data_IF_805381635214
#
_entry.id   IF_805381635214
#
_cell.length_a   1.000
_cell.length_b   1.000
_cell.length_c   1.000
_cell.angle_alpha   90.00
_cell.angle_beta   90.00
_cell.angle_gamma   90.00
#
_symmetry.space_group_name_H-M   'P 1'
#
loop_
_entity.id
_entity.type
_entity.pdbx_description
1 polymer ?
#
# COMPACT_ATOMS: atom_id res chain seq x y z
N UNK A 1 10.06 -25.61 -13.00
CA UNK A 1 11.18 -25.79 -12.88
C UNK A 1 11.27 -27.01 -11.33
N UNK A 2 10.96 -28.23 -11.48
CA UNK A 2 11.17 -29.05 -9.93
C UNK A 2 12.31 -29.06 -9.39
N UNK A 3 11.82 -28.70 -8.23
CA UNK A 3 13.11 -28.56 -7.10
C UNK A 3 13.15 -29.66 -5.80
N UNK A 4 14.53 -29.59 -5.78
CA UNK A 4 14.95 -30.88 -5.00
C UNK A 4 14.28 -30.79 -3.73
N UNK A 5 13.48 -31.50 -2.88
CA UNK A 5 12.60 -31.56 -1.57
C UNK A 5 14.18 -31.21 -0.37
N UNK A 6 15.07 -32.18 -0.74
CA UNK A 6 16.45 -31.79 0.20
C UNK A 6 17.24 -30.64 0.49
N UNK A 7 17.17 -29.37 -0.91
CA UNK A 7 17.40 -28.42 -0.93
C UNK A 7 16.31 -27.39 0.14
N UNK A 8 15.43 -27.85 0.65
CA UNK A 8 14.87 -27.68 1.69
C UNK A 8 14.51 -28.01 2.79
N UNK A 9 14.54 -29.15 2.89
CA UNK A 9 14.21 -30.18 4.27
C UNK A 9 15.31 -31.09 3.83
N UNK A 10 15.43 -31.87 5.22
CA UNK A 10 16.46 -33.21 5.78
C UNK A 10 15.26 -34.16 6.32
N UNK A 11 15.12 -35.33 5.49
CA UNK A 11 14.31 -35.91 6.15
C UNK A 11 15.27 -37.42 6.52
N UNK A 12 14.84 -37.93 7.83
CA UNK A 12 15.56 -38.64 8.22
C UNK A 12 14.44 -40.02 9.06
N UNK A 13 14.67 -41.10 8.99
CA UNK A 13 13.47 -42.55 9.45
C UNK A 13 14.61 -42.90 10.17
N UNK A 14 13.86 -43.28 11.66
CA UNK A 14 14.11 -43.47 12.79
C UNK A 14 14.04 -44.83 12.33
N UNK A 15 14.65 -45.84 13.29
CA UNK A 15 14.84 -47.25 13.33
C UNK A 15 13.58 -48.05 13.50
N UNK A 16 12.49 -47.58 14.39
CA UNK A 16 11.17 -47.79 14.72
C UNK A 16 10.29 -47.11 13.67
N UNK A 17 11.18 -46.96 12.52
CA UNK A 17 10.15 -46.45 11.55
C UNK A 17 9.38 -44.74 11.93
N UNK A 18 9.85 -44.07 12.42
CA UNK A 18 9.20 -42.67 12.58
C UNK A 18 10.36 -41.84 11.76
N UNK A 19 9.58 -40.82 11.25
CA UNK A 19 10.64 -39.83 10.24
C UNK A 19 10.35 -38.46 10.87
N UNK A 20 11.49 -38.17 10.90
CA UNK A 20 11.84 -36.76 11.70
C UNK A 20 12.79 -35.83 10.26
N UNK A 21 11.50 -34.71 10.30
CA UNK A 21 11.98 -33.74 9.47
C UNK A 21 12.65 -32.76 10.05
N UNK A 22 13.87 -32.44 9.71
CA UNK A 22 14.92 -31.21 10.38
C UNK A 22 14.75 -30.33 9.10
N UNK A 23 15.60 -28.40 9.35
CA UNK A 23 15.80 -27.74 8.88
C UNK A 23 17.45 -27.05 8.96
N UNK A 24 18.61 -27.29 8.38
CA UNK A 24 19.97 -26.78 8.34
C UNK A 24 19.83 -25.70 8.09
N UNK A 25 21.10 -24.98 8.39
CA UNK A 25 21.47 -23.63 7.91
C UNK A 25 21.49 -23.75 6.61
N UNK A 26 21.81 -24.55 5.70
CA UNK A 26 22.08 -24.50 4.09
C UNK A 26 20.60 -24.82 3.58
N UNK A 27 19.56 -25.18 3.87
CA UNK A 27 18.04 -25.80 3.83
C UNK A 27 17.48 -24.21 4.00
N UNK A 28 17.71 -23.61 4.75
CA UNK A 28 17.21 -21.98 5.55
C UNK A 28 17.81 -20.96 4.46
N UNK A 29 19.03 -21.26 3.78
CA UNK A 29 19.08 -20.19 3.05
C UNK A 29 18.54 -20.62 1.69
N UNK A 30 18.62 -21.94 1.07
CA UNK A 30 17.58 -22.23 -0.15
C UNK A 30 16.36 -21.54 0.48
N UNK A 31 15.61 -21.69 1.15
CA UNK A 31 14.21 -21.15 1.16
C UNK A 31 14.07 -19.69 1.57
N UNK A 32 14.93 -18.65 1.78
CA UNK A 32 14.81 -17.30 1.11
C UNK A 32 15.55 -17.31 0.12
N UNK A 33 16.61 -17.84 -0.34
CA UNK A 33 16.50 -18.00 -1.95
C UNK A 33 15.69 -18.12 -2.69
N UNK A 34 14.33 -19.17 -2.99
CA UNK A 34 13.44 -19.39 -3.40
C UNK A 34 12.48 -18.10 -3.16
N UNK A 35 12.37 -17.71 -2.01
CA UNK A 35 11.48 -16.41 -1.47
C UNK A 35 11.71 -15.22 -2.50
N UNK A 36 12.54 -14.84 -2.69
CA UNK A 36 13.33 -13.91 -3.36
C UNK A 36 13.48 -14.22 -4.81
N UNK A 37 13.39 -15.30 -5.41
CA UNK A 37 13.02 -16.00 -7.00
C UNK A 37 12.05 -15.94 -7.31
N UNK A 38 10.76 -15.72 -6.26
CA UNK A 38 8.84 -15.76 -6.47
C UNK A 38 9.20 -13.90 -5.92
N UNK A 39 9.65 -13.14 -5.96
CA UNK A 39 9.69 -11.90 -5.97
C UNK A 39 9.40 -10.89 -4.20
N UNK A 40 9.67 -12.15 -3.09
CA UNK A 40 9.32 -11.49 -1.98
C UNK A 40 11.00 -10.61 -1.26
N UNK A 41 10.53 -9.49 -0.77
CA UNK A 41 11.64 -8.47 -0.64
C UNK A 41 11.01 -7.90 0.96
N UNK A 42 12.21 -7.20 1.93
CA UNK A 42 12.03 -6.66 3.09
C UNK A 42 12.33 -5.12 2.53
N UNK A 43 12.39 -4.30 3.80
CA UNK A 43 13.14 -2.99 3.44
C UNK A 43 12.99 -2.43 4.88
N UNK A 44 13.08 -0.79 4.91
CA UNK A 44 13.12 -0.21 6.18
C UNK A 44 12.49 1.14 5.54
N UNK A 45 11.44 1.05 5.84
CA UNK A 45 11.01 2.98 5.60
C UNK A 45 10.76 3.30 7.02
N UNK A 46 11.32 4.81 7.01
CA UNK A 46 10.93 5.67 8.02
C UNK A 46 11.44 4.45 9.69
N UNK A 47 11.98 3.64 9.84
CA UNK A 47 12.86 2.94 10.91
C UNK A 47 11.29 1.61 11.00
N UNK A 48 10.66 1.38 10.14
CA UNK A 48 10.12 0.22 9.69
C UNK A 48 10.10 -0.40 9.06
N UNK A 49 9.93 -1.78 9.43
CA UNK A 49 10.37 -3.37 8.52
C UNK A 49 9.37 -2.78 7.37
N UNK A 50 9.10 -2.98 6.21
CA UNK A 50 8.54 -3.88 5.27
C UNK A 50 8.75 -4.72 4.76
N UNK A 51 7.55 -5.34 4.02
CA UNK A 51 7.54 -6.43 3.51
C UNK A 51 7.05 -6.24 2.42
N UNK A 52 7.24 -6.47 1.35
CA UNK A 52 6.66 -6.70 -0.23
C UNK A 52 7.22 -7.44 -1.05
N UNK A 53 6.24 -7.76 -2.19
CA UNK A 53 6.21 -8.49 -3.33
C UNK A 53 6.55 -7.76 -5.15
N UNK A 54 7.64 -8.41 -5.80
CA UNK A 54 7.80 -7.94 -6.94
C UNK A 54 7.13 -8.69 -7.76
N UNK A 55 6.11 -8.26 -8.45
CA UNK A 55 5.65 -9.40 -9.51
C UNK A 55 5.13 -8.58 -10.70
N UNK A 56 6.00 -9.06 -12.19
CA UNK A 56 6.17 -8.17 -13.53
C UNK A 56 6.19 -6.81 -13.54
N UNK A 57 7.50 -6.57 -12.03
CA UNK A 57 8.06 -5.20 -12.24
C UNK A 57 7.05 -4.75 -11.49
N UNK A 58 6.48 -4.46 -10.60
CA UNK A 58 5.27 -3.58 -10.21
C UNK A 58 5.34 -3.91 -8.37
N UNK A 59 5.74 -2.94 -7.12
CA UNK A 59 5.81 -3.51 -6.40
C UNK A 59 4.46 -3.40 -5.27
N UNK A 60 4.13 -4.68 -4.40
CA UNK A 60 3.33 -4.85 -3.59
C UNK A 60 3.39 -5.04 -2.43
N UNK A 61 2.95 -3.96 -1.63
CA UNK A 61 3.19 -4.49 0.22
C UNK A 61 2.42 -5.75 0.62
N UNK A 62 3.13 -6.59 1.34
CA UNK A 62 3.04 -8.06 1.45
C UNK A 62 3.00 -7.96 3.09
N UNK A 63 2.55 -8.89 4.14
CA UNK A 63 3.31 -9.15 5.19
C UNK A 63 4.33 -10.17 5.05
N UNK A 64 4.50 -10.77 6.60
CA UNK A 64 5.07 -11.36 6.55
C UNK A 64 4.68 -12.88 6.63
N UNK A 65 3.42 -12.84 6.91
CA UNK A 65 2.09 -14.04 7.21
C UNK A 65 2.10 -14.68 5.73
N UNK A 66 1.96 -13.82 4.50
CA UNK A 66 1.50 -13.54 3.53
C UNK A 66 2.86 -14.64 2.85
N UNK A 67 4.29 -14.30 3.27
CA UNK A 67 5.81 -14.39 3.00
C UNK A 67 5.17 -16.00 3.54
N UNK A 68 4.98 -16.66 4.17
CA UNK A 68 4.78 -18.30 5.12
C UNK A 68 3.81 -18.56 4.17
N UNK A 69 2.68 -18.39 3.70
CA UNK A 69 1.16 -18.69 3.84
C UNK A 69 1.40 -19.16 1.75
N UNK A 70 2.50 -18.18 1.68
CA UNK A 70 3.06 -18.69 -0.09
C UNK A 70 3.87 -19.56 -0.46
N UNK A 71 4.72 -19.53 0.45
CA UNK A 71 5.37 -20.41 0.45
C UNK A 71 4.94 -21.89 0.97
N UNK A 72 4.33 -22.04 1.68
CA UNK A 72 3.01 -23.13 1.70
C UNK A 72 2.58 -23.40 1.03
N UNK A 73 1.70 -22.51 0.24
CA UNK A 73 1.18 -22.91 -1.27
C UNK A 73 2.03 -23.79 -1.97
N UNK A 74 3.24 -22.86 -2.17
CA UNK A 74 4.08 -23.37 -3.00
C UNK A 74 4.88 -25.05 -2.97
N UNK A 75 4.73 -25.27 -1.55
CA UNK A 75 5.21 -26.75 -1.32
C UNK A 75 3.65 -27.29 -1.71
N UNK A 76 2.54 -27.05 -1.17
CA UNK A 76 1.12 -27.93 -1.57
C UNK A 76 1.03 -27.98 -2.71
N UNK A 77 1.69 -27.01 -3.52
CA UNK A 77 1.18 -27.38 -5.32
C UNK A 77 2.16 -27.83 -6.50
N UNK A 78 3.53 -27.63 -5.77
CA UNK A 78 4.48 -28.32 -6.41
C UNK A 78 5.24 -29.59 -6.43
N UNK A 79 5.61 -29.85 -7.72
CA UNK A 79 6.19 -31.39 -7.79
C UNK A 79 7.44 -31.26 -7.30
N UNK A 80 7.89 -31.63 -6.64
CA UNK A 80 9.29 -31.52 -5.50
C UNK A 80 10.21 -33.03 -5.87
N UNK A 81 11.43 -33.40 -6.56
CA UNK A 81 12.29 -34.39 -6.68
C UNK A 81 12.78 -34.82 -5.00
N UNK A 82 13.21 -36.18 -5.42
CA UNK A 82 13.47 -36.72 -4.40
C UNK A 82 12.67 -37.12 -3.20
N UNK A 83 11.83 -37.14 -2.99
CA UNK A 83 10.65 -37.23 -1.83
C UNK A 83 10.89 -38.66 -1.73
N UNK A 84 11.09 -39.27 -0.45
CA UNK A 84 11.31 -40.56 -0.44
C UNK A 84 10.24 -41.41 -0.51
N UNK A 85 10.02 -42.81 -0.90
CA UNK A 85 8.75 -43.12 -1.20
C UNK A 85 8.27 -43.51 -0.53
N UNK A 86 8.62 -44.13 0.87
CA UNK A 86 7.80 -44.27 1.79
C UNK A 86 7.31 -42.79 2.77
N UNK A 87 7.25 -41.77 2.19
CA UNK A 87 6.93 -40.61 3.14
C UNK A 87 5.47 -40.62 2.43
N UNK A 88 4.92 -39.76 3.11
CA UNK A 88 3.31 -39.36 2.97
C UNK A 88 3.61 -37.70 2.70
N UNK A 89 3.40 -36.99 1.60
CA UNK A 89 3.80 -35.75 0.91
C UNK A 89 2.78 -34.62 1.70
N UNK A 90 1.76 -35.00 2.54
CA UNK A 90 0.85 -35.03 3.99
C UNK A 90 1.94 -34.71 5.07
N UNK A 91 2.74 -35.68 5.28
CA UNK A 91 3.79 -35.25 6.50
C UNK A 91 4.65 -34.25 6.42
N UNK A 92 5.20 -33.43 5.15
CA UNK A 92 5.86 -32.50 4.93
C UNK A 92 4.86 -31.44 5.17
N UNK A 93 4.29 -31.16 4.56
CA UNK A 93 2.85 -29.75 4.86
C UNK A 93 2.86 -29.79 6.30
N UNK A 94 2.16 -30.95 7.00
CA UNK A 94 2.16 -30.95 8.48
C UNK A 94 3.30 -30.36 9.38
N UNK A 95 4.52 -30.95 8.92
CA UNK A 95 6.02 -30.41 9.69
C UNK A 95 5.52 -29.01 9.62
N UNK A 96 6.02 -28.24 8.30
CA UNK A 96 6.10 -27.09 7.79
C UNK A 96 4.87 -25.92 8.88
N UNK A 97 3.35 -26.71 9.36
CA UNK A 97 2.58 -25.71 9.81
C UNK A 97 2.86 -26.06 11.41
N UNK A 98 3.54 -27.14 11.59
CA UNK A 98 3.97 -26.85 13.07
C UNK A 98 5.12 -26.91 13.30
N UNK A 99 5.91 -26.75 12.66
CA UNK A 99 7.22 -25.83 13.32
C UNK A 99 7.62 -24.37 12.16
N UNK A 100 6.75 -23.83 11.43
CA UNK A 100 6.97 -22.77 11.05
C UNK A 100 8.10 -21.99 10.63
N UNK A 101 8.83 -23.08 9.88
CA UNK A 101 10.81 -22.65 9.67
C UNK A 101 11.00 -21.24 8.88
N UNK A 102 10.24 -20.37 8.28
CA UNK A 102 10.70 -19.25 7.90
C UNK A 102 10.48 -18.52 9.12
N UNK A 103 11.40 -17.64 9.82
CA UNK A 103 11.20 -16.80 10.70
C UNK A 103 11.85 -15.29 10.49
N UNK A 104 11.91 -14.48 11.33
CA UNK A 104 12.54 -13.38 11.32
C UNK A 104 13.89 -13.64 12.60
N UNK A 105 15.13 -13.94 11.50
CA UNK A 105 16.48 -13.79 11.59
C UNK A 105 17.55 -13.45 11.04
N UNK A 106 18.53 -13.65 11.12
CA UNK A 106 19.72 -12.94 10.53
C UNK A 106 19.53 -13.32 9.32
N UNK A 107 19.19 -14.20 8.76
CA UNK A 107 19.96 -15.38 7.18
C UNK A 107 18.22 -14.85 6.57
N UNK A 108 17.80 -14.17 6.71
CA UNK A 108 16.26 -13.60 6.57
C UNK A 108 16.49 -12.26 5.53
N UNK A 109 17.54 -11.25 6.82
CA UNK A 109 17.99 -10.26 6.01
C UNK A 109 19.17 -10.21 5.20
N UNK A 110 20.01 -11.21 4.90
CA UNK A 110 20.87 -11.97 4.07
C UNK A 110 20.09 -11.52 2.75
N UNK A 111 19.13 -12.46 2.43
CA UNK A 111 18.30 -12.79 1.42
C UNK A 111 17.37 -11.76 0.93
N UNK A 112 16.58 -11.54 1.74
CA UNK A 112 15.15 -10.42 1.32
C UNK A 112 15.37 -9.19 1.20
N UNK A 113 16.74 -8.53 1.97
CA UNK A 113 17.14 -7.22 2.57
C UNK A 113 17.26 -6.42 1.32
N UNK A 114 16.41 -5.13 0.74
CA UNK A 114 16.72 -4.80 -0.19
C UNK A 114 16.56 -3.32 -0.03
N UNK A 115 17.46 -2.07 -0.87
CA UNK A 115 17.31 -0.62 -0.48
C UNK A 115 16.32 -0.49 -2.07
N UNK A 116 15.56 0.48 -1.63
CA UNK A 116 14.85 0.74 -2.62
C UNK A 116 15.54 2.03 -3.03
N UNK A 117 14.84 2.63 -4.42
CA UNK A 117 15.25 4.06 -4.95
C UNK A 117 13.44 4.92 -4.10
N UNK A 118 13.59 6.19 -4.59
CA UNK A 118 12.58 6.90 -4.31
C UNK A 118 11.53 6.52 -4.73
N UNK A 119 11.44 6.45 -6.04
CA UNK A 119 10.01 5.73 -6.46
C UNK A 119 9.31 4.66 -5.96
N UNK A 120 10.34 3.83 -6.13
CA UNK A 120 9.70 2.48 -5.39
C UNK A 120 9.53 2.95 -4.13
N UNK A 121 9.66 3.19 -3.36
CA UNK A 121 9.45 3.69 -2.06
C UNK A 121 8.17 4.39 -1.79
N UNK A 122 8.00 5.57 -2.54
CA UNK A 122 6.95 6.23 -2.73
C UNK A 122 5.92 5.01 -3.05
N UNK A 123 5.82 4.20 -4.30
CA UNK A 123 4.79 3.09 -4.56
C UNK A 123 3.91 2.29 -3.44
N UNK A 124 5.32 1.61 -2.30
CA UNK A 124 4.93 1.37 -1.55
C UNK A 124 4.27 1.82 -0.23
N UNK A 125 4.99 3.07 -0.11
CA UNK A 125 4.08 4.29 1.11
C UNK A 125 2.85 4.49 0.84
N UNK A 126 2.53 4.72 -0.36
CA UNK A 126 0.90 4.73 -0.75
C UNK A 126 0.02 3.58 -1.07
N UNK A 127 0.82 2.45 -0.91
CA UNK A 127 -0.29 1.58 -0.44
C UNK A 127 -0.45 1.01 1.18
N UNK A 128 0.57 1.32 2.40
CA UNK A 128 0.25 1.04 3.11
C UNK A 128 0.37 2.23 4.71
N UNK A 129 1.16 3.32 4.27
CA UNK A 129 1.26 4.60 5.36
C UNK A 129 -0.50 5.33 4.44
N UNK A 130 -0.98 5.32 5.53
CA UNK A 130 -2.28 6.22 5.40
C UNK A 130 -1.96 7.66 5.20
N UNK A 131 -0.65 8.28 6.19
CA UNK A 131 -0.61 9.54 6.63
C UNK A 131 -0.02 9.85 5.33
N UNK A 132 1.26 9.23 5.10
CA UNK A 132 1.71 9.51 3.67
C UNK A 132 0.73 10.09 2.42
N UNK A 133 -0.54 9.09 2.18
CA UNK A 133 -0.50 9.13 1.12
C UNK A 133 -2.15 9.84 1.02
N UNK A 134 -2.18 10.14 2.09
CA UNK A 134 -3.04 11.31 2.52
C UNK A 134 -2.29 12.81 2.03
N UNK A 135 -1.10 13.27 2.75
CA UNK A 135 -0.51 14.11 2.79
C UNK A 135 -0.25 14.48 1.14
N UNK A 136 0.32 13.07 0.46
CA UNK A 136 0.38 13.13 -0.95
C UNK A 136 -0.87 14.17 -1.79
N UNK A 137 -1.74 13.01 -1.49
CA UNK A 137 -3.11 13.57 -1.98
C UNK A 137 -3.50 15.48 -2.08
N UNK A 138 -3.28 15.69 -0.79
CA UNK A 138 -3.66 17.11 -0.38
C UNK A 138 -2.45 18.07 -1.10
N UNK A 139 -1.26 18.03 -0.94
CA UNK A 139 -0.12 18.55 -2.02
C UNK A 139 -0.33 18.67 -3.36
N UNK A 140 -0.53 17.50 -4.27
CA UNK A 140 -1.06 17.03 -5.61
C UNK A 140 -2.03 18.18 -5.73
N UNK A 141 -3.45 17.80 -5.02
CA UNK A 141 -4.53 18.76 -4.95
C UNK A 141 -3.94 20.04 -5.38
N UNK A 142 -3.43 20.83 -3.85
CA UNK A 142 -2.98 22.13 -3.76
C UNK A 142 -2.54 22.51 -4.69
N UNK A 143 -1.06 21.96 -5.75
CA UNK A 143 -0.51 21.96 -6.61
C UNK A 143 -1.19 22.27 -7.86
N UNK A 144 -2.63 21.27 -8.17
CA UNK A 144 -3.33 21.73 -9.25
C UNK A 144 -4.57 23.21 -9.35
N UNK A 145 -5.05 23.43 -7.79
CA UNK A 145 -5.45 24.79 -7.78
C UNK A 145 -4.59 25.77 -8.30
N UNK A 146 -3.21 25.71 -7.80
CA UNK A 146 -2.49 26.78 -8.40
C UNK A 146 -2.36 26.36 -10.00
N UNK A 147 -2.16 25.62 -11.03
CA UNK A 147 -2.20 25.06 -12.48
C UNK A 147 -3.14 25.69 -13.06
N UNK A 148 -4.40 25.51 -12.56
CA UNK A 148 -5.72 25.75 -12.56
C UNK A 148 -6.07 27.19 -12.51
N UNK A 149 -5.72 28.37 -11.14
CA UNK A 149 -5.52 29.70 -11.34
C UNK A 149 -7.14 30.15 -9.75
N UNK A 150 -6.74 28.37 -9.32
CA UNK A 150 -8.56 28.64 -8.48
C UNK A 150 -7.50 30.34 -7.09
N UNK A 151 -8.19 30.66 -6.87
CA UNK A 151 -8.20 32.00 -6.05
C UNK A 151 -8.48 31.09 -4.34
N UNK A 152 -7.80 31.23 -3.74
CA UNK A 152 -7.78 30.95 -1.89
C UNK A 152 -8.36 32.45 -1.23
N UNK A 153 -9.10 31.72 -0.47
CA UNK A 153 -9.96 32.68 0.73
C UNK A 153 -10.15 32.39 1.44
N UNK A 154 -10.25 32.64 3.06
CA UNK A 154 -10.78 32.08 4.33
C UNK A 154 -12.28 31.88 4.61
N UNK A 155 -12.81 30.46 4.42
CA UNK A 155 -14.43 30.74 5.17
C UNK A 155 -14.56 30.76 6.58
N UNK A 156 -14.90 32.16 6.89
CA UNK A 156 -15.53 33.07 7.98
C UNK A 156 -16.96 32.69 8.40
N UNK A 157 -17.67 31.73 7.78
CA UNK A 157 -19.23 31.59 7.91
C UNK A 157 -19.57 30.55 9.04
N UNK A 158 -18.53 29.32 8.81
CA UNK A 158 -18.73 28.72 10.23
C UNK A 158 -17.25 28.71 11.28
N UNK A 159 -16.90 29.65 11.74
CA UNK A 159 -16.08 29.76 12.43
C UNK A 159 -14.90 29.10 12.63
N UNK A 160 -14.76 28.27 11.69
CA UNK A 160 -13.56 27.61 11.72
C UNK A 160 -12.10 27.97 11.00
N UNK A 161 -12.71 29.14 10.26
CA UNK A 161 -11.57 29.54 9.55
C UNK A 161 -10.92 28.94 8.73
N UNK A 162 -11.57 28.25 7.59
CA UNK A 162 -11.39 26.95 6.41
C UNK A 162 -10.85 27.77 5.97
N UNK A 163 -9.80 27.32 4.82
CA UNK A 163 -9.34 27.78 3.75
C UNK A 163 -10.40 26.99 2.27
N UNK A 164 -10.78 27.88 1.87
CA UNK A 164 -11.74 27.82 0.66
C UNK A 164 -10.49 28.56 -0.86
N UNK A 165 -10.59 27.13 -1.79
CA UNK A 165 -9.96 27.67 -2.75
C UNK A 165 -11.19 27.44 -4.28
N UNK A 166 -11.55 28.64 -5.11
CA UNK A 166 -12.51 28.60 -5.66
C UNK A 166 -12.06 28.89 -6.95
N UNK A 167 -13.09 28.76 -8.04
CA UNK A 167 -12.63 29.16 -9.38
C UNK A 167 -14.46 29.27 -10.00
N UNK A 168 -14.35 30.45 -11.15
CA UNK A 168 -15.80 30.89 -11.24
C UNK A 168 -16.07 29.62 -12.97
N UNK A 169 -17.27 29.05 -12.10
CA UNK A 169 -17.49 28.44 -13.65
C UNK A 169 -18.81 29.15 -14.92
N UNK A 170 -19.18 29.73 -14.23
CA UNK A 170 -20.54 30.69 -15.08
C UNK A 170 -20.50 31.89 -14.05
N UNK A 171 -21.83 32.77 -14.87
CA UNK A 171 -22.75 33.97 -14.21
C UNK A 171 -22.75 33.25 -12.56
N UNK A 172 -22.34 34.24 -11.46
CA UNK A 172 -22.53 33.74 -10.40
C UNK A 172 -22.33 31.94 -9.79
N UNK A 173 -21.94 31.64 -10.55
CA UNK A 173 -21.58 29.74 -10.44
C UNK A 173 -20.03 30.15 -9.83
N UNK A 174 -19.64 29.25 -8.87
CA UNK A 174 -17.91 29.08 -8.39
C UNK A 174 -17.69 27.36 -8.40
N UNK A 175 -17.24 26.72 -8.63
CA UNK A 175 -16.50 25.67 -8.19
C UNK A 175 -15.51 25.75 -7.34
N UNK A 176 -15.94 25.27 -5.94
CA UNK A 176 -15.23 25.57 -4.25
C UNK A 176 -14.90 23.96 -3.87
N UNK A 177 -13.63 23.92 -3.30
CA UNK A 177 -13.02 23.35 -2.09
C UNK A 177 -12.89 23.67 -1.30
N UNK A 178 -13.89 23.34 -0.02
CA UNK A 178 -13.31 23.13 1.22
C UNK A 178 -12.15 22.40 2.00
N UNK A 179 -11.40 23.41 2.51
CA UNK A 179 -10.07 22.44 3.65
C UNK A 179 -10.53 21.77 4.37
N UNK A 180 -11.19 21.40 4.75
CA UNK A 180 -11.54 20.67 6.05
C UNK A 180 -10.41 19.91 6.80
N UNK A 181 -10.33 20.62 8.04
CA UNK A 181 -9.29 19.81 9.24
C UNK A 181 -7.56 20.19 8.67
N UNK A 182 -7.60 21.14 7.85
CA UNK A 182 -6.41 21.37 7.44
C UNK A 182 -5.36 21.64 8.55
N UNK A 183 -5.30 21.93 9.75
CA UNK A 183 -3.91 21.84 10.93
C UNK A 183 -3.55 20.35 10.93
N UNK A 184 -4.77 19.36 10.62
CA UNK A 184 -4.72 18.33 11.02
C UNK A 184 -4.25 17.14 9.97
N UNK A 185 -2.86 16.42 10.00
CA UNK A 185 -2.67 16.00 8.33
C UNK A 185 -2.62 14.89 8.33
N UNK A 186 -3.69 14.08 9.65
CA UNK A 186 -4.22 12.62 9.63
C UNK A 186 -5.29 13.19 8.90
N UNK A 187 -5.93 13.53 8.97
CA UNK A 187 -7.40 14.24 8.88
C UNK A 187 -8.04 14.67 7.90
N UNK A 188 -7.03 15.84 7.35
CA UNK A 188 -6.91 17.14 6.10
C UNK A 188 -7.72 16.54 5.34
N UNK A 189 -8.45 17.23 4.30
CA UNK A 189 -8.84 16.72 2.94
C UNK A 189 -9.75 17.71 2.51
N UNK A 190 -10.16 18.03 1.60
CA UNK A 190 -11.26 18.50 0.55
C UNK A 190 -12.59 18.00 0.30
N UNK A 191 -13.71 18.56 0.54
CA UNK A 191 -14.88 18.71 -0.02
C UNK A 191 -15.16 19.57 -1.28
N UNK A 192 -15.96 19.27 -1.91
CA UNK A 192 -16.28 20.01 -3.65
C UNK A 192 -17.45 19.31 -3.83
N UNK A 193 -17.61 21.14 -4.42
CA UNK A 193 -19.11 21.71 -4.78
C UNK A 193 -19.34 22.88 -5.74
N UNK A 194 -20.53 22.67 -6.42
CA UNK A 194 -20.77 24.38 -7.21
C UNK A 194 -21.37 25.10 -5.75
N UNK A 195 -21.02 26.17 -5.84
CA UNK A 195 -21.96 27.12 -5.32
C UNK A 195 -21.78 28.84 -5.58
N UNK A 196 -23.46 28.48 -5.27
CA UNK A 196 -23.78 30.22 -6.21
C UNK A 196 -23.57 31.45 -5.02
N UNK A 197 -23.02 32.16 -5.52
CA UNK A 197 -23.33 33.63 -5.15
C UNK A 197 -23.31 34.70 -5.51
N UNK A 198 -24.12 35.63 -5.09
CA UNK A 198 -24.46 37.15 -5.75
C UNK A 198 -23.09 37.99 -6.65
N UNK A 199 -22.35 38.00 -5.94
CA UNK A 199 -20.88 38.37 -6.40
C UNK A 199 -19.41 37.72 -5.49
N UNK A 200 -18.54 37.45 -6.45
CA UNK A 200 -17.57 36.66 -6.24
C UNK A 200 -16.36 37.14 -4.45
N UNK A 201 -16.68 38.73 -4.12
CA UNK A 201 -16.92 39.41 -3.14
C UNK A 201 -17.16 38.68 -1.84
N UNK A 202 -18.36 37.77 -1.69
CA UNK A 202 -18.72 37.59 -1.05
C UNK A 202 -18.44 36.00 -0.54
N UNK A 203 -17.71 35.39 -1.18
CA UNK A 203 -17.11 33.79 -1.07
C UNK A 203 -16.07 34.29 0.32
N UNK A 204 -16.50 33.33 0.93
CA UNK A 204 -16.00 32.94 2.69
C UNK A 204 -16.11 34.03 3.53
N UNK A 205 -17.32 34.99 3.01
CA UNK A 205 -18.28 36.01 4.12
C UNK A 205 -19.17 35.89 4.00
N UNK A 206 -20.33 35.10 3.30
CA UNK A 206 -21.68 35.05 3.52
C UNK A 206 -21.88 33.48 2.94
N UNK A 207 -23.11 32.61 3.62
CA UNK A 207 -23.29 31.67 3.16
C UNK A 207 -23.78 31.63 1.56
N UNK A 208 -23.56 30.62 1.19
CA UNK A 208 -23.74 30.62 -0.68
C UNK A 208 -25.58 30.39 -0.98
N UNK A 209 -25.80 31.04 -1.62
CA UNK A 209 -27.69 30.94 -2.16
C UNK A 209 -27.60 30.05 -2.49
N UNK A 210 -26.96 28.70 -3.29
CA UNK A 210 -27.11 27.21 -4.03
C UNK A 210 -25.89 26.48 -3.40
N UNK A 211 -26.13 25.57 -2.61
CA UNK A 211 -24.90 24.59 -3.01
C UNK A 211 -25.38 23.41 -3.72
N UNK A 212 -24.07 23.02 -4.24
CA UNK A 212 -24.56 21.65 -4.84
C UNK A 212 -23.29 20.48 -4.85
N UNK A 213 -23.50 19.34 -3.70
CA UNK A 213 -22.77 18.88 -4.08
C UNK A 213 -21.87 17.93 -4.82
N UNK A 214 -20.93 18.46 -5.24
CA UNK A 214 -19.96 17.20 -6.16
C UNK A 214 -19.43 15.92 -5.15
N UNK A 215 -18.57 16.05 -4.48
CA UNK A 215 -17.79 15.13 -3.34
C UNK A 215 -17.47 15.61 -2.53
N UNK A 216 -17.47 14.64 -1.10
CA UNK A 216 -17.07 14.57 0.03
C UNK A 216 -15.65 13.96 0.24
N UNK A 217 -14.77 14.39 0.50
CA UNK A 217 -13.73 13.42 0.43
C UNK A 217 -13.12 13.19 -0.63
N UNK A 218 -13.16 14.69 -1.39
CA UNK A 218 -12.50 14.32 -3.11
C UNK A 218 -10.62 14.34 -2.92
N UNK A 219 -10.90 13.27 -4.20
CA UNK A 219 -9.16 12.48 -4.08
C UNK A 219 -8.87 12.64 -5.61
N UNK A 220 -7.79 13.54 -6.31
CA UNK A 220 -7.37 13.71 -7.20
C UNK A 220 -7.50 12.67 -8.21
N UNK A 221 -6.87 11.93 -8.41
CA UNK A 221 -6.82 10.72 -9.46
C UNK A 221 -8.52 9.78 -9.32
N UNK A 222 -9.12 10.01 -8.43
CA UNK A 222 -10.49 9.37 -8.46
C UNK A 222 -11.24 9.95 -8.57
N UNK A 223 -10.97 11.61 -8.64
CA UNK A 223 -12.13 11.99 -8.68
C UNK A 223 -12.54 13.44 -9.88
N UNK A 224 -11.10 13.59 -10.14
CA UNK A 224 -10.96 14.44 -11.29
C UNK A 224 -11.81 14.66 -12.64
N UNK A 225 -12.98 13.56 -13.01
CA UNK A 225 -13.19 13.65 -14.27
C UNK A 225 -14.41 14.56 -13.86
N UNK A 226 -15.10 14.47 -12.64
CA UNK A 226 -16.31 14.94 -11.94
C UNK A 226 -16.53 16.57 -12.27
N UNK A 227 -15.16 17.27 -12.68
CA UNK A 227 -14.74 18.47 -12.16
C UNK A 227 -14.01 19.19 -13.68
N UNK A 228 -13.87 18.55 -14.51
CA UNK A 228 -13.04 18.71 -15.52
C UNK A 228 -13.65 19.68 -16.83
N UNK A 229 -14.83 19.28 -16.85
CA UNK A 229 -15.90 20.42 -17.32
C UNK A 229 -15.79 21.75 -16.64
N UNK A 230 -15.07 21.98 -15.61
CA UNK A 230 -15.08 22.88 -15.03
C UNK A 230 -14.30 23.98 -15.01
N UNK A 231 -12.74 23.03 -15.77
CA UNK A 231 -11.26 23.81 -15.36
C UNK A 231 -11.07 24.34 -16.43
N UNK A 232 -11.70 23.87 -17.52
CA UNK A 232 -11.38 24.73 -18.81
C UNK A 232 -11.82 26.44 -18.99
#
# INVERSE_FOLDING_TARGET
>A
MMKDINELITIVKGENGSIKITQGAEQKCSMYKFLNEIGFYKTTINKRVVFFRKINGELFHSSFDEIRTTFWKKLENSEFLNIPSDINYKEILNWYLGKLPIKHDKTLNEYLNIRLNEEDEHILRMQFDHSYRNQFNITQLLTKFEEWGFKKTIDNVDSDNTPLYYKKVSEDKYLVFRHYYFENKKRDGFDCSISTFAKESLIGKKQSLKIQDIKLGFIFERDINLIRKFLE
#
